data_IF_307614876832
#
_entry.id   IF_307614876832
#
_cell.length_a   1.000
_cell.length_b   1.000
_cell.length_c   1.000
_cell.angle_alpha   90.00
_cell.angle_beta   90.00
_cell.angle_gamma   90.00
#
_symmetry.space_group_name_H-M   'P 1'
#
loop_
_entity.id
_entity.type
_entity.pdbx_description
1 polymer ?
#
# COMPACT_ATOMS: atom_id res chain seq x y z
N UNK A 1 -9.53 14.22 8.77
CA UNK A 1 -8.66 14.03 7.63
C UNK A 1 -7.43 14.91 7.57
N UNK A 2 -6.15 14.72 6.71
CA UNK A 2 -5.17 15.56 6.56
C UNK A 2 -4.45 16.33 7.81
N UNK A 3 -4.80 14.86 9.01
CA UNK A 3 -3.65 15.19 9.94
C UNK A 3 -3.24 13.94 10.06
N UNK A 4 -2.14 13.33 11.26
CA UNK A 4 -2.38 12.01 11.85
C UNK A 4 -2.91 11.84 13.36
N UNK A 5 -4.05 10.75 13.27
CA UNK A 5 -5.05 10.79 14.17
C UNK A 5 -4.18 9.83 15.18
N UNK A 6 -3.60 8.99 15.03
CA UNK A 6 -2.90 7.84 15.65
C UNK A 6 -1.33 7.58 15.54
N UNK A 7 -0.45 7.03 16.07
CA UNK A 7 0.58 5.95 15.47
C UNK A 7 0.05 5.13 15.14
N UNK A 8 0.78 4.98 14.02
CA UNK A 8 0.79 3.81 13.04
C UNK A 8 1.90 2.93 12.91
N UNK A 9 2.07 1.26 13.33
CA UNK A 9 2.86 0.33 13.25
C UNK A 9 3.62 0.41 11.64
N UNK A 10 3.08 0.42 10.76
CA UNK A 10 3.19 -0.31 9.18
C UNK A 10 2.51 1.32 8.51
N UNK A 11 3.22 0.78 7.40
CA UNK A 11 2.58 1.88 5.83
C UNK A 11 2.39 0.75 5.04
N UNK A 12 0.99 0.72 4.31
CA UNK A 12 0.69 0.45 3.01
C UNK A 12 0.81 1.47 1.90
N UNK A 13 1.96 0.36 0.48
CA UNK A 13 2.23 1.23 -0.57
C UNK A 13 2.08 0.51 -1.47
N UNK A 14 1.06 0.92 -2.54
CA UNK A 14 0.97 0.25 -3.78
C UNK A 14 1.95 0.99 -4.75
N UNK A 15 2.49 -0.34 -5.90
CA UNK A 15 2.80 0.32 -6.72
C UNK A 15 2.49 -0.45 -7.39
N UNK A 16 2.61 0.12 -9.11
CA UNK A 16 2.15 -0.45 -10.18
C UNK A 16 3.44 -1.78 -10.87
N UNK A 17 3.27 -2.86 -11.05
CA UNK A 17 4.10 -3.43 -11.48
C UNK A 17 5.34 -3.37 -12.37
N UNK A 18 4.87 -2.23 -13.17
CA UNK A 18 6.02 -1.77 -14.06
C UNK A 18 6.98 -0.95 -13.34
N UNK A 19 6.68 -0.67 -12.39
CA UNK A 19 7.71 0.46 -11.20
C UNK A 19 8.34 -0.89 -10.03
N UNK A 20 7.55 -2.05 -9.57
CA UNK A 20 7.64 -3.00 -8.59
C UNK A 20 9.44 -2.74 -8.52
N UNK A 21 10.54 -3.49 -9.31
CA UNK A 21 11.56 -4.04 -8.75
C UNK A 21 12.59 -2.44 -8.76
N UNK A 22 11.89 -1.09 -9.46
CA UNK A 22 12.46 0.32 -8.94
C UNK A 22 12.06 0.58 -7.42
N UNK A 23 11.23 -0.14 -7.01
CA UNK A 23 10.61 0.39 -5.68
C UNK A 23 11.60 -0.69 -4.58
N UNK A 24 11.42 -2.15 -5.01
CA UNK A 24 12.39 -3.03 -3.95
C UNK A 24 14.09 -2.68 -4.13
N UNK A 25 14.50 -1.79 -5.39
CA UNK A 25 15.79 -1.44 -5.17
C UNK A 25 15.49 0.19 -4.30
N UNK A 26 14.72 0.57 -4.12
CA UNK A 26 14.91 1.68 -3.24
C UNK A 26 14.78 1.50 -1.98
N UNK A 27 13.83 0.25 -1.73
CA UNK A 27 13.56 -0.04 -0.32
C UNK A 27 15.00 -0.59 0.51
N UNK A 28 15.83 -1.50 -0.25
CA UNK A 28 17.44 -2.44 0.04
C UNK A 28 18.21 -1.08 -0.08
N UNK A 29 18.39 -0.14 -0.69
CA UNK A 29 19.00 1.17 -0.48
C UNK A 29 18.68 2.19 0.79
N UNK A 30 17.73 1.89 1.31
CA UNK A 30 17.49 2.46 2.41
C UNK A 30 17.45 1.86 3.60
N UNK A 31 18.03 0.62 3.59
CA UNK A 31 18.53 -0.56 4.84
C UNK A 31 17.18 -1.44 5.15
N UNK A 32 16.30 -1.27 4.34
CA UNK A 32 14.98 -2.63 4.06
C UNK A 32 15.28 -3.66 3.77
N UNK A 33 15.12 -4.72 4.49
CA UNK A 33 15.09 -6.05 3.85
C UNK A 33 13.53 -6.47 3.80
N UNK A 34 13.43 -7.38 3.00
CA UNK A 34 12.27 -8.78 2.66
C UNK A 34 12.45 -9.37 3.76
N UNK A 35 10.78 -9.44 4.23
CA UNK A 35 10.22 -10.67 5.74
C UNK A 35 9.25 -11.18 5.21
N UNK A 36 9.30 -12.65 5.71
CA UNK A 36 8.23 -13.75 5.17
C UNK A 36 6.94 -13.29 6.10
N UNK A 37 5.90 -13.27 6.45
CA UNK A 37 4.69 -13.48 7.04
C UNK A 37 3.30 -14.11 6.37
N UNK A 38 2.81 -14.97 7.48
CA UNK A 38 2.27 -15.85 6.98
C UNK A 38 0.80 -15.32 5.78
N UNK A 39 0.76 -13.91 5.97
CA UNK A 39 -0.45 -12.88 4.92
C UNK A 39 0.33 -13.04 3.77
N UNK A 40 2.27 -12.98 3.83
CA UNK A 40 2.50 -12.60 2.59
C UNK A 40 2.24 -13.12 0.92
N UNK A 41 1.87 -12.59 0.04
CA UNK A 41 1.81 -13.38 -1.09
C UNK A 41 2.80 -13.05 -2.15
N UNK A 42 2.58 -13.24 -3.59
CA UNK A 42 3.02 -13.01 -4.53
C UNK A 42 3.35 -11.77 -5.20
N UNK A 43 2.10 -10.39 -4.70
CA UNK A 43 1.41 -9.38 -5.29
C UNK A 43 2.05 -8.54 -3.58
N UNK A 44 1.68 -8.99 -2.21
CA UNK A 44 2.17 -8.59 -1.21
C UNK A 44 2.98 -8.93 -0.34
N UNK A 45 4.13 -8.11 -0.27
CA UNK A 45 5.48 -8.23 0.14
C UNK A 45 5.96 -7.63 1.73
N UNK A 46 6.29 -7.63 2.55
CA UNK A 46 6.33 -7.05 4.22
C UNK A 46 7.77 -6.70 3.84
N UNK A 47 8.52 -5.44 4.42
CA UNK A 47 9.59 -5.14 4.79
C UNK A 47 9.80 -4.77 5.39
N UNK A 48 11.14 -4.77 6.71
CA UNK A 48 11.51 -4.15 7.72
C UNK A 48 12.71 -3.82 7.76
N UNK A 49 13.63 -2.88 8.97
CA UNK A 49 14.44 -1.82 9.01
C UNK A 49 15.14 -2.42 10.23
N UNK A 50 16.51 -2.28 10.80
CA UNK A 50 16.86 -2.67 11.81
C UNK A 50 16.30 -1.34 13.09
N UNK A 51 15.11 -0.75 12.56
CA UNK A 51 14.02 -0.05 13.79
C UNK A 51 12.90 -0.86 14.09
N UNK A 52 12.58 -1.71 13.15
CA UNK A 52 11.20 -2.22 13.04
C UNK A 52 10.44 -1.88 12.77
N UNK A 53 10.86 -0.44 11.41
CA UNK A 53 9.71 -0.40 10.60
C UNK A 53 9.32 -0.91 9.77
N UNK A 54 7.84 -0.97 9.63
CA UNK A 54 7.31 -2.36 8.66
C UNK A 54 6.89 -1.23 7.45
N UNK A 55 7.05 -1.30 6.50
CA UNK A 55 5.97 -1.27 4.96
C UNK A 55 5.49 -2.46 4.22
N UNK A 56 4.07 -2.60 3.90
CA UNK A 56 3.46 -3.38 3.15
C UNK A 56 3.61 -3.55 1.79
N UNK A 57 4.26 -3.96 0.90
CA UNK A 57 4.21 -3.17 -0.64
C UNK A 57 3.18 -4.17 -1.54
N UNK A 58 2.13 -3.29 -2.13
CA UNK A 58 1.57 -4.26 -2.62
C UNK A 58 1.59 -3.57 -4.61
N UNK A 59 1.90 -5.09 -4.86
CA UNK A 59 2.22 -4.84 -6.22
C UNK A 59 0.68 -5.30 -7.53
N UNK A 60 0.52 -3.90 -7.91
CA UNK A 60 -0.89 -3.88 -8.89
C UNK A 60 -0.67 -4.05 -10.39
N UNK A 61 -1.08 -4.43 -11.12
CA UNK A 61 -1.23 -4.48 -12.73
C UNK A 61 -2.69 -3.11 -12.82
N UNK A 62 -2.86 -2.21 -14.29
CA UNK A 62 -3.70 -2.29 -15.04
C UNK A 62 -4.23 -3.19 -15.90
N UNK A 63 -5.70 -3.40 -16.16
CA UNK A 63 -6.42 -4.22 -17.42
C UNK A 63 -5.96 -3.37 -18.24
N UNK A 64 -6.18 -4.18 -19.76
CA UNK A 64 -6.17 -3.68 -20.82
C UNK A 64 -7.59 -2.68 -20.82
N UNK A 65 -8.66 -2.73 -19.95
CA UNK A 65 -10.09 -1.44 -20.00
C UNK A 65 -9.41 -0.61 -18.95
N UNK A 66 -8.06 -0.33 -18.51
CA UNK A 66 -7.55 0.67 -17.26
C UNK A 66 -8.54 0.20 -15.71
N UNK A 67 -8.98 -0.64 -15.77
CA UNK A 67 -9.45 -1.05 -13.71
C UNK A 67 -7.67 -1.46 -12.95
N UNK A 68 -8.17 -1.56 -12.38
CA UNK A 68 -6.94 -2.10 -11.35
C UNK A 68 -6.91 -3.17 -10.80
N UNK A 69 -6.11 -4.11 -11.26
CA UNK A 69 -6.28 -5.63 -11.15
C UNK A 69 -5.22 -5.51 -9.63
N UNK A 70 -5.58 -5.94 -8.92
CA UNK A 70 -5.15 -6.95 -7.42
C UNK A 70 -5.48 -8.17 -6.91
N UNK A 71 -4.64 -9.29 -6.26
CA UNK A 71 -5.09 -10.39 -6.35
C UNK A 71 -5.84 -11.21 -6.67
N UNK A 72 -6.30 -10.88 -8.38
CA UNK A 72 -7.10 -11.09 -9.33
C UNK A 72 -8.28 -10.78 -9.09
N UNK A 73 -8.74 -9.73 -8.17
CA UNK A 73 -9.90 -8.93 -8.35
C UNK A 73 -9.59 -6.93 -9.03
N UNK A 74 -10.28 -6.92 -9.51
CA UNK A 74 -10.89 -5.72 -10.23
C UNK A 74 -11.18 -4.70 -9.95
N UNK A 75 -10.86 -2.98 -9.48
CA UNK A 75 -11.36 -2.14 -8.74
C UNK A 75 -11.42 -1.00 -9.61
N UNK A 76 -11.76 -0.07 -9.68
CA UNK A 76 -12.47 1.33 -10.36
C UNK A 76 -11.10 1.95 -10.55
N UNK A 77 -10.51 2.80 -11.46
CA UNK A 77 -9.29 3.93 -11.12
C UNK A 77 -9.42 4.79 -10.45
N UNK A 78 -10.49 5.18 -9.82
CA UNK A 78 -10.82 6.13 -9.02
C UNK A 78 -10.74 5.64 -7.37
N UNK A 79 -10.39 4.22 -7.14
CA UNK A 79 -9.78 3.48 -5.75
C UNK A 79 -8.66 4.46 -5.38
N UNK A 80 -7.62 4.76 -6.77
CA UNK A 80 -6.37 5.94 -6.33
C UNK A 80 -6.22 7.07 -6.41
N UNK A 81 -7.79 7.66 -7.10
CA UNK A 81 -7.99 9.16 -6.94
C UNK A 81 -7.82 10.30 -6.00
N UNK A 82 -7.35 9.35 -4.75
CA UNK A 82 -7.35 9.96 -3.37
C UNK A 82 -5.92 11.40 -3.36
N UNK A 83 -6.21 12.07 -3.01
CA UNK A 83 -4.97 13.06 -2.47
C UNK A 83 -4.93 13.23 -1.08
N UNK A 84 -4.20 13.42 -0.64
CA UNK A 84 -3.70 13.81 1.03
C UNK A 84 -2.68 13.76 1.40
N UNK A 85 -2.36 14.65 2.31
CA UNK A 85 -1.15 15.51 2.71
C UNK A 85 -0.24 14.90 4.31
N UNK A 86 0.92 14.56 3.85
CA UNK A 86 1.91 13.91 5.21
C UNK A 86 2.76 15.08 5.62
N UNK A 87 2.66 15.68 6.52
CA UNK A 87 3.41 17.38 6.86
C UNK A 87 2.80 18.24 5.54
N UNK A 88 4.17 18.29 4.67
CA UNK A 88 4.47 18.87 3.43
C UNK A 88 4.07 18.32 2.50
N UNK A 89 3.90 17.68 2.24
CA UNK A 89 4.40 16.46 1.37
C UNK A 89 2.84 15.86 0.87
N UNK A 90 2.78 16.45 -0.44
CA UNK A 90 1.26 15.91 -0.76
C UNK A 90 1.56 14.78 -1.51
N UNK A 91 0.44 13.52 -1.73
CA UNK A 91 0.79 12.31 -1.81
C UNK A 91 -0.64 11.81 -2.49
N UNK A 92 -0.56 10.79 -3.59
CA UNK A 92 -1.58 9.96 -4.15
C UNK A 92 -2.03 8.78 -3.23
N UNK A 93 -3.07 8.90 -2.81
CA UNK A 93 -3.82 7.63 -2.15
C UNK A 93 -5.40 7.20 -2.51
N UNK A 94 -5.60 5.84 -1.80
CA UNK A 94 -6.80 5.54 -1.99
C UNK A 94 -8.12 6.94 -1.66
N UNK A 95 -8.94 6.77 -2.11
CA UNK A 95 -10.26 7.76 -1.82
C UNK A 95 -10.89 7.11 -0.57
N UNK A 96 -11.62 8.23 -0.02
CA UNK A 96 -11.66 7.72 1.36
C UNK A 96 -13.27 6.58 1.05
N UNK A 97 -14.22 6.33 0.16
CA UNK A 97 -15.17 5.41 0.23
C UNK A 97 -14.48 4.47 0.09
N UNK A 98 -13.58 3.57 -1.04
CA UNK A 98 -12.84 2.58 -1.24
C UNK A 98 -12.12 2.41 0.22
N UNK A 99 -11.12 3.34 0.73
CA UNK A 99 -11.07 3.51 1.98
C UNK A 99 -11.70 2.70 3.18
N UNK A 100 -13.13 3.06 3.31
CA UNK A 100 -13.75 2.23 4.28
C UNK A 100 -14.54 1.03 3.76
N UNK A 101 -14.65 1.11 2.40
CA UNK A 101 -15.36 -0.02 1.71
C UNK A 101 -14.01 -1.49 2.16
N UNK A 102 -13.13 -1.09 2.08
CA UNK A 102 -11.86 -2.32 2.05
C UNK A 102 -11.64 -2.85 3.64
N UNK A 103 -12.32 -1.93 4.62
CA UNK A 103 -11.85 -1.96 5.91
C UNK A 103 -13.48 -2.84 6.58
N UNK A 104 -14.50 -2.80 5.98
CA UNK A 104 -15.82 -3.70 6.31
C UNK A 104 -15.62 -5.50 6.22
N UNK A 105 -14.48 -5.94 5.53
CA UNK A 105 -14.08 -7.07 5.77
C UNK A 105 -13.14 -7.28 7.41
N UNK A 106 -13.52 -6.51 7.94
CA UNK A 106 -12.12 -7.03 9.06
C UNK A 106 -13.14 -6.79 10.20
N UNK A 107 -12.72 -7.52 11.23
CA UNK A 107 -13.55 -7.55 12.77
C UNK A 107 -13.25 -6.01 13.37
N UNK A 108 -14.21 -5.11 13.86
CA UNK A 108 -14.03 -3.78 14.34
C UNK A 108 -13.11 -4.48 15.99
N UNK A 109 -11.74 -4.01 16.36
CA UNK A 109 -11.28 -3.52 17.16
C UNK A 109 -12.10 -2.34 18.07
N UNK A 110 -11.65 -2.63 19.34
CA UNK A 110 -12.36 -1.51 20.38
C UNK A 110 -11.44 -0.12 20.25
#
# INVERSE_FOLDING_TARGET
LGYQSRAHNDIDIFVEKNDYQNFIEIMKANGFYEIKMEYTTLNHTVWEDLKNRIIDLHCFEYTDEGEILYDGDCFPVETFSGKGRIEEIEVSCIEPYSQVMFHLGYEFDE
#
